data_IF_610245077934
#
_entry.id   IF_610245077934
#
_cell.length_a   1.000
_cell.length_b   1.000
_cell.length_c   1.000
_cell.angle_alpha   90.00
_cell.angle_beta   90.00
_cell.angle_gamma   90.00
#
_symmetry.space_group_name_H-M   'P 1'
#
loop_
_entity.id
_entity.type
_entity.pdbx_description
1 polymer ?
#
# COMPACT_ATOMS: atom_id res chain seq x y z
N UNK A 1 -1.86 -36.62 72.70
CA UNK A 1 -2.28 -35.42 71.40
C UNK A 1 -1.58 -35.52 70.46
N UNK A 2 -1.31 -36.72 69.53
CA UNK A 2 -0.09 -37.01 68.89
C UNK A 2 -0.91 -36.40 67.35
N UNK A 3 -0.59 -34.85 66.47
CA UNK A 3 -0.83 -34.42 65.97
C UNK A 3 -0.20 -35.17 64.03
N UNK A 4 -1.21 -35.75 63.83
CA UNK A 4 -0.55 -36.39 62.26
C UNK A 4 0.05 -35.68 61.57
N UNK A 5 1.35 -35.67 61.04
CA UNK A 5 2.38 -34.66 60.11
C UNK A 5 1.59 -35.45 58.55
N UNK A 6 0.80 -35.01 57.66
CA UNK A 6 0.11 -35.41 56.54
C UNK A 6 0.86 -35.09 56.04
N UNK A 7 1.61 -35.86 55.54
CA UNK A 7 2.34 -35.88 53.97
C UNK A 7 1.74 -35.85 52.55
N UNK A 8 1.29 -34.99 52.41
CA UNK A 8 0.36 -34.69 51.06
C UNK A 8 1.97 -35.12 50.16
N UNK A 9 2.15 -36.36 49.40
CA UNK A 9 3.54 -36.70 48.55
C UNK A 9 3.38 -35.44 47.35
N UNK A 10 4.21 -34.72 47.41
CA UNK A 10 4.39 -33.63 46.65
C UNK A 10 4.45 -34.89 45.16
N UNK A 11 3.97 -34.81 44.02
CA UNK A 11 4.19 -35.57 43.04
C UNK A 11 4.77 -34.70 42.14
N UNK A 12 6.15 -35.20 42.61
CA UNK A 12 7.43 -34.43 41.49
C UNK A 12 6.56 -35.96 40.19
N UNK A 13 5.96 -35.22 39.42
CA UNK A 13 5.61 -35.76 37.98
C UNK A 13 7.69 -34.92 37.27
N UNK A 14 8.74 -35.92 37.02
CA UNK A 14 9.38 -36.12 36.03
C UNK A 14 8.64 -35.73 34.84
N UNK A 15 8.19 -34.83 34.44
CA UNK A 15 7.96 -34.50 33.12
C UNK A 15 9.00 -35.36 32.15
N UNK A 16 8.57 -36.25 31.06
CA UNK A 16 9.04 -36.72 30.55
C UNK A 16 10.05 -35.56 29.37
N UNK A 17 10.98 -35.56 28.90
CA UNK A 17 11.69 -35.44 27.64
C UNK A 17 10.48 -34.88 26.14
N UNK A 18 9.48 -36.33 26.45
CA UNK A 18 8.45 -36.30 25.30
C UNK A 18 7.57 -35.40 25.28
N UNK A 19 7.30 -34.98 26.66
CA UNK A 19 5.99 -34.16 27.46
C UNK A 19 5.85 -32.71 26.90
N UNK A 20 7.56 -32.28 27.74
CA UNK A 20 7.88 -31.17 27.58
C UNK A 20 8.40 -30.74 25.83
N UNK A 21 8.79 -31.08 24.54
CA UNK A 21 8.52 -31.25 23.57
C UNK A 21 6.87 -31.36 22.65
N UNK A 22 6.26 -32.35 23.09
CA UNK A 22 4.88 -32.01 22.72
C UNK A 22 3.89 -30.69 23.27
N UNK A 23 4.22 -30.12 24.83
CA UNK A 23 4.04 -28.85 25.54
C UNK A 23 4.71 -27.37 24.32
N UNK A 24 5.92 -27.59 23.80
CA UNK A 24 6.64 -27.00 23.41
C UNK A 24 5.94 -26.52 21.48
N UNK A 25 5.74 -27.84 21.48
CA UNK A 25 4.84 -28.06 19.69
C UNK A 25 3.88 -27.32 20.07
N UNK A 26 2.87 -27.41 20.70
CA UNK A 26 1.87 -27.33 21.24
C UNK A 26 1.65 -25.65 21.27
N UNK A 27 2.48 -24.80 22.01
CA UNK A 27 2.67 -23.78 22.58
C UNK A 27 3.05 -23.02 21.08
N UNK A 28 4.12 -23.29 20.10
CA UNK A 28 4.47 -23.11 19.02
C UNK A 28 3.37 -22.88 17.74
N UNK A 29 3.06 -24.18 17.88
CA UNK A 29 1.94 -24.13 17.26
C UNK A 29 0.62 -22.62 17.64
N UNK A 30 0.70 -22.94 18.60
CA UNK A 30 -0.63 -21.60 19.29
C UNK A 30 -0.21 -20.37 18.71
N UNK A 31 1.44 -20.19 19.14
CA UNK A 31 1.50 -18.79 18.99
C UNK A 31 1.71 -18.58 17.52
N UNK A 32 1.93 -19.25 16.36
CA UNK A 32 2.32 -19.12 14.83
C UNK A 32 0.43 -19.05 14.94
N UNK A 33 -0.82 -19.15 15.08
CA UNK A 33 -1.80 -19.20 15.00
C UNK A 33 -2.42 -17.74 15.01
N UNK A 34 -1.83 -17.21 16.67
CA UNK A 34 -1.89 -16.47 17.08
C UNK A 34 -1.38 -14.61 16.03
N UNK A 35 -0.51 -15.00 16.19
CA UNK A 35 0.22 -13.88 14.54
C UNK A 35 -0.21 -14.35 13.15
N UNK A 36 -0.46 -15.31 13.10
CA UNK A 36 -1.49 -14.86 11.75
C UNK A 36 -2.60 -14.62 12.12
N UNK A 37 -3.33 -14.64 13.22
CA UNK A 37 -4.83 -13.70 13.37
C UNK A 37 -4.68 -12.21 13.28
N UNK A 38 -3.67 -11.80 14.10
CA UNK A 38 -2.81 -10.63 14.24
C UNK A 38 -2.84 -9.62 13.15
N UNK A 39 -1.98 -10.78 11.94
CA UNK A 39 -1.72 -10.43 10.61
C UNK A 39 -2.47 -10.08 10.19
N UNK A 40 -4.08 -11.06 10.01
CA UNK A 40 -5.27 -10.53 9.14
C UNK A 40 -5.80 -9.20 9.71
N UNK A 41 -5.40 -9.36 11.49
CA UNK A 41 -6.70 -8.27 11.64
C UNK A 41 -6.34 -7.10 11.40
N UNK A 42 -4.66 -6.61 11.32
CA UNK A 42 -3.51 -5.45 10.89
C UNK A 42 -3.78 -5.28 9.59
N UNK A 43 -4.06 -6.58 8.36
CA UNK A 43 -3.84 -6.15 7.42
C UNK A 43 -5.39 -5.95 6.87
N UNK A 44 -6.46 -6.41 8.25
CA UNK A 44 -7.73 -6.17 7.54
C UNK A 44 -7.92 -4.09 7.64
N UNK A 45 -7.58 -3.75 8.95
CA UNK A 45 -7.16 -2.62 9.36
C UNK A 45 -6.98 -1.90 8.18
N UNK A 46 -5.39 -2.09 7.66
CA UNK A 46 -4.64 -1.39 6.64
C UNK A 46 -6.02 -1.51 5.50
N UNK A 47 -6.23 -2.18 5.06
CA UNK A 47 -6.74 -2.42 3.93
C UNK A 47 -8.43 -1.81 4.24
N UNK A 48 -9.09 -1.53 5.08
CA UNK A 48 -9.70 -0.95 5.40
C UNK A 48 -9.39 0.81 5.46
N UNK A 49 -8.55 1.09 5.75
CA UNK A 49 -8.19 2.83 5.94
C UNK A 49 -7.78 2.93 4.56
N UNK A 50 -7.07 2.23 3.76
CA UNK A 50 -6.38 2.38 2.28
C UNK A 50 -7.88 2.29 1.32
N UNK A 51 -8.94 1.21 1.98
CA UNK A 51 -10.10 1.38 1.36
C UNK A 51 -11.13 2.61 1.23
N UNK A 52 -11.19 2.80 2.49
CA UNK A 52 -11.80 4.37 2.75
C UNK A 52 -11.29 5.67 2.34
N UNK A 53 -9.62 5.64 2.44
CA UNK A 53 -9.08 6.87 1.66
C UNK A 53 -8.97 6.90 0.22
N UNK A 54 -9.15 5.61 -0.43
CA UNK A 54 -9.27 5.56 -2.19
C UNK A 54 -10.20 5.98 -2.49
N UNK A 55 -11.51 4.91 -1.21
CA UNK A 55 -12.92 5.40 -1.74
C UNK A 55 -13.12 7.39 -1.54
N UNK A 56 -12.68 7.69 -1.09
CA UNK A 56 -13.53 9.13 -0.73
C UNK A 56 -12.20 9.97 -1.73
N UNK A 57 -11.51 9.68 -2.12
CA UNK A 57 -10.28 10.14 -3.44
C UNK A 57 -11.05 9.96 -4.31
N UNK A 58 -11.33 8.99 -4.54
CA UNK A 58 -12.42 8.46 -5.91
C UNK A 58 -13.37 9.62 -6.07
N UNK A 59 -14.53 9.09 -5.08
CA UNK A 59 -15.61 10.11 -4.73
C UNK A 59 -15.20 11.60 -5.25
N UNK A 60 -14.24 12.40 -4.31
CA UNK A 60 -13.89 13.53 -4.53
C UNK A 60 -13.25 14.10 -5.94
N UNK A 61 -12.50 13.09 -6.60
CA UNK A 61 -12.19 13.03 -8.28
C UNK A 61 -13.63 13.06 -9.22
N UNK A 62 -14.52 12.31 -8.79
CA UNK A 62 -15.61 12.26 -9.48
C UNK A 62 -16.25 13.68 -9.49
N UNK A 63 -16.43 14.01 -8.17
CA UNK A 63 -17.79 15.09 -8.03
C UNK A 63 -16.68 16.27 -8.67
N UNK A 64 -15.05 16.48 -8.41
CA UNK A 64 -13.89 17.43 -9.30
C UNK A 64 -14.49 17.73 -10.20
N UNK A 65 -14.39 16.35 -11.16
CA UNK A 65 -14.78 16.29 -12.63
C UNK A 65 -15.85 16.68 -13.54
N UNK A 66 -16.74 16.42 -12.16
CA UNK A 66 -18.78 16.64 -12.69
C UNK A 66 -18.17 18.36 -12.71
N UNK A 67 -17.88 18.92 -11.51
CA UNK A 67 -17.95 20.60 -11.20
C UNK A 67 -17.12 21.13 -12.46
N UNK A 68 -16.10 20.75 -12.98
CA UNK A 68 -15.31 20.95 -14.02
C UNK A 68 -16.19 20.73 -15.09
N UNK A 69 -16.76 20.08 -15.71
CA UNK A 69 -17.29 20.13 -16.89
C UNK A 69 -19.00 21.04 -16.52
N UNK A 70 -19.73 21.38 -15.00
CA UNK A 70 -20.61 22.22 -14.66
C UNK A 70 -19.65 23.64 -14.91
N UNK A 71 -18.84 23.77 -14.64
CA UNK A 71 -17.58 25.16 -14.69
C UNK A 71 -17.79 25.40 -16.41
N UNK A 72 -16.72 24.62 -17.15
CA UNK A 72 -16.70 24.87 -18.29
C UNK A 72 -18.03 25.16 -19.32
N UNK A 73 -19.06 24.72 -19.13
CA UNK A 73 -20.71 24.48 -18.96
C UNK A 73 -20.98 26.16 -18.77
N UNK A 74 -20.78 26.67 -17.33
CA UNK A 74 -21.00 28.22 -16.95
C UNK A 74 -20.17 28.84 -17.94
N UNK A 75 -18.90 28.83 -18.06
CA UNK A 75 -18.06 29.69 -18.85
C UNK A 75 -18.42 29.89 -20.47
N UNK A 76 -18.58 28.91 -21.15
CA UNK A 76 -19.07 28.96 -22.36
C UNK A 76 -20.36 30.06 -22.56
N UNK A 77 -22.12 29.30 -21.79
CA UNK A 77 -23.00 30.33 -21.11
C UNK A 77 -22.80 31.88 -20.99
N UNK A 78 -21.81 32.02 -20.08
CA UNK A 78 -21.23 33.56 -19.85
C UNK A 78 -20.56 34.24 -20.92
N UNK A 79 -19.58 33.60 -21.88
CA UNK A 79 -19.14 33.77 -22.78
C UNK A 79 -20.09 33.98 -24.33
N UNK A 80 -21.40 33.27 -23.82
CA UNK A 80 -22.35 33.34 -25.50
C UNK A 80 -23.08 34.51 -24.95
N UNK A 81 -23.35 35.08 -23.81
CA UNK A 81 -23.61 36.60 -23.79
C UNK A 81 -22.92 37.72 -24.86
N UNK A 82 -21.83 37.82 -25.07
CA UNK A 82 -21.16 38.17 -26.06
C UNK A 82 -20.28 37.51 -27.27
N UNK A 83 -20.39 36.64 -27.42
CA UNK A 83 -19.69 35.82 -28.57
C UNK A 83 -21.06 34.93 -28.95
N UNK A 84 -20.86 34.15 -30.00
CA UNK A 84 -21.82 32.87 -30.74
C UNK A 84 -21.29 31.76 -30.07
N UNK A 85 -22.03 30.58 -29.69
CA UNK A 85 -21.89 29.62 -28.66
C UNK A 85 -21.01 28.87 -29.43
N UNK A 86 -20.56 28.95 -30.44
CA UNK A 86 -19.78 28.19 -31.31
C UNK A 86 -18.06 28.44 -30.69
N UNK A 87 -18.07 29.69 -31.01
CA UNK A 87 -16.85 30.68 -30.83
C UNK A 87 -16.60 30.39 -29.01
N UNK A 88 -17.60 30.91 -28.07
CA UNK A 88 -17.29 30.04 -26.58
C UNK A 88 -16.75 29.44 -26.58
N UNK A 89 -17.66 28.22 -26.83
CA UNK A 89 -16.67 26.83 -26.60
C UNK A 89 -15.86 26.70 -27.11
N UNK A 90 -15.36 27.11 -28.27
CA UNK A 90 -14.03 26.84 -28.75
C UNK A 90 -12.88 27.40 -28.24
N UNK A 91 -13.19 29.20 -27.78
CA UNK A 91 -12.18 29.57 -26.53
C UNK A 91 -12.05 28.75 -25.18
N UNK A 92 -13.22 28.18 -24.67
CA UNK A 92 -13.46 27.63 -23.45
C UNK A 92 -12.64 26.32 -23.01
N UNK A 93 -13.02 25.74 -24.84
CA UNK A 93 -12.24 24.48 -24.95
C UNK A 93 -10.60 24.66 -25.07
N UNK A 94 -10.21 25.33 -25.92
CA UNK A 94 -8.50 26.27 -26.03
C UNK A 94 -7.95 26.17 -24.59
N UNK A 95 -8.74 27.11 -23.70
CA UNK A 95 -8.33 27.40 -22.39
C UNK A 95 -7.64 26.10 -21.24
N UNK A 96 -9.10 24.75 -21.41
CA UNK A 96 -9.11 23.82 -20.54
C UNK A 96 -7.95 23.02 -21.38
N UNK A 97 -7.84 22.83 -22.54
CA UNK A 97 -6.46 22.44 -22.86
C UNK A 97 -4.91 22.64 -22.96
N UNK A 98 -4.90 24.23 -22.66
CA UNK A 98 -3.87 24.60 -22.39
C UNK A 98 -3.30 24.28 -20.79
N UNK A 99 -4.60 24.04 -19.95
CA UNK A 99 -4.75 23.95 -18.40
C UNK A 99 -3.90 22.29 -18.19
N UNK A 100 -4.64 21.60 -19.34
CA UNK A 100 -4.37 20.04 -19.12
C UNK A 100 -3.18 19.67 -19.89
N UNK A 101 -2.76 20.29 -20.49
CA UNK A 101 -1.53 20.63 -21.39
C UNK A 101 -0.31 20.96 -19.99
N UNK A 102 -0.18 21.81 -19.53
CA UNK A 102 0.94 22.38 -18.03
C UNK A 102 0.48 21.57 -17.13
N UNK A 103 -1.04 20.36 -16.23
CA UNK A 103 -1.02 19.88 -15.38
C UNK A 103 -0.40 18.36 -16.20
N UNK A 104 -0.35 17.93 -17.24
CA UNK A 104 0.03 16.97 -18.00
C UNK A 104 1.55 17.19 -17.69
N UNK A 105 2.21 18.20 -18.12
CA UNK A 105 3.42 18.25 -18.34
C UNK A 105 4.39 18.21 -16.84
N UNK A 106 3.71 18.69 -15.46
CA UNK A 106 3.49 19.00 -14.21
C UNK A 106 4.05 17.46 -13.67
N UNK A 107 2.85 16.94 -13.83
CA UNK A 107 2.50 15.67 -12.99
C UNK A 107 3.46 14.71 -14.13
N UNK A 108 4.11 14.67 -15.24
CA UNK A 108 4.67 13.89 -15.80
C UNK A 108 6.43 14.28 -15.38
N UNK A 109 6.72 15.44 -14.82
CA UNK A 109 7.48 16.04 -14.31
C UNK A 109 7.84 15.54 -13.07
N UNK A 110 7.05 15.43 -11.91
CA UNK A 110 6.90 15.17 -10.76
C UNK A 110 7.50 13.80 -10.75
N UNK A 111 6.31 12.50 -11.71
CA UNK A 111 6.56 11.52 -11.80
C UNK A 111 7.93 10.81 -11.89
N UNK A 112 8.74 11.59 -12.95
CA UNK A 112 10.32 11.74 -13.36
C UNK A 112 10.74 11.45 -11.99
N UNK A 113 10.49 12.77 -10.91
CA UNK A 113 11.50 13.26 -10.24
C UNK A 113 11.30 12.26 -8.84
N UNK A 114 10.00 11.64 -8.76
CA UNK A 114 9.16 10.32 -7.89
C UNK A 114 9.83 9.22 -8.71
N UNK A 115 9.97 8.76 -9.71
CA UNK A 115 10.74 7.70 -9.82
C UNK A 115 12.06 7.43 -9.57
N UNK A 116 12.38 6.65 -8.51
CA UNK A 116 14.08 6.42 -8.41
C UNK A 116 14.58 6.03 -9.65
N UNK A 117 15.53 6.77 -10.09
CA UNK A 117 16.71 6.77 -11.19
C UNK A 117 16.81 5.21 -11.02
N UNK A 118 16.04 4.98 -12.60
CA UNK A 118 16.33 3.63 -13.12
C UNK A 118 17.74 3.53 -12.88
N UNK A 119 17.41 1.53 -11.59
CA UNK A 119 18.86 1.36 -11.04
C UNK A 119 19.97 0.72 -11.80
N UNK A 120 20.36 1.98 -12.73
CA UNK A 120 21.75 1.86 -13.25
C UNK A 120 22.76 1.06 -12.58
N UNK A 121 22.90 1.66 -11.31
CA UNK A 121 23.66 1.38 -10.34
C UNK A 121 23.23 -0.39 -9.56
N UNK A 122 22.26 -0.60 -9.70
CA UNK A 122 21.47 -1.78 -8.92
C UNK A 122 21.63 -2.90 -10.00
N UNK A 123 21.02 -2.56 -11.32
CA UNK A 123 21.31 -3.39 -13.11
C UNK A 123 22.68 -3.78 -12.97
N UNK A 124 23.83 -2.12 -12.73
CA UNK A 124 25.23 -2.83 -12.68
C UNK A 124 25.68 -3.45 -11.72
N UNK A 125 25.43 -3.48 -10.52
CA UNK A 125 25.86 -4.61 -9.51
C UNK A 125 25.75 -5.48 -9.43
N UNK A 126 24.19 -6.35 -9.99
CA UNK A 126 23.98 -7.21 -10.26
C UNK A 126 24.49 -8.12 -11.80
N UNK A 127 24.52 -7.09 -12.54
CA UNK A 127 25.49 -7.67 -13.13
C UNK A 127 27.16 -7.88 -13.37
N UNK A 128 27.33 -7.18 -12.55
CA UNK A 128 28.65 -7.26 -12.01
C UNK A 128 28.90 -8.41 -11.62
N UNK A 129 28.02 -8.74 -10.17
CA UNK A 129 27.72 -9.86 -9.37
C UNK A 129 27.94 -11.06 -10.13
N UNK A 130 27.02 -11.38 -11.34
CA UNK A 130 26.95 -12.24 -12.43
C UNK A 130 28.10 -12.81 -13.16
N UNK A 131 28.75 -11.61 -13.35
CA UNK A 131 29.67 -12.17 -14.30
C UNK A 131 31.01 -12.55 -13.22
N UNK A 132 31.51 -12.06 -12.08
CA UNK A 132 32.07 -12.81 -10.89
C UNK A 132 31.95 -13.88 -10.64
N UNK A 133 30.56 -14.33 -10.44
CA UNK A 133 29.93 -15.41 -10.20
C UNK A 133 29.93 -16.96 -11.71
N UNK A 134 30.31 -16.22 -12.92
CA UNK A 134 30.82 -17.16 -13.79
C UNK A 134 32.47 -16.82 -14.19
N UNK A 135 32.78 -16.17 -13.52
CA UNK A 135 34.48 -16.02 -13.78
C UNK A 135 35.22 -17.07 -12.57
N UNK A 136 33.97 -17.36 -11.48
CA UNK A 136 34.99 -18.44 -10.41
C UNK A 136 33.93 -19.70 -10.30
N UNK A 137 33.08 -19.76 -11.84
CA UNK A 137 32.95 -20.99 -12.08
C UNK A 137 33.45 -21.92 -13.48
N UNK A 138 34.40 -20.98 -14.10
CA UNK A 138 35.09 -21.32 -14.94
C UNK A 138 36.94 -21.91 -14.74
N UNK A 139 36.86 -21.76 -13.41
CA UNK A 139 38.14 -22.05 -12.84
C UNK A 139 38.08 -23.79 -12.32
#
# INVERSE_FOLDING_TARGET
MTGTTDFRPVQDGHHTVGELVGQATEQLSTLVRQELALAKQEFAEKGRRAGRGGGLLGAAGAFGYAGLLALAGAAVAALSLVLPVWAAALVVTAVLFVIAAVLGAAGRAQLRRAAPPTPEQTLGSVKADVEEIKERAHR
#
